data_IF_441704519640
#
_entry.id   IF_441704519640
#
_cell.length_a   1.000
_cell.length_b   1.000
_cell.length_c   1.000
_cell.angle_alpha   90.00
_cell.angle_beta   90.00
_cell.angle_gamma   90.00
#
_symmetry.space_group_name_H-M   'P 1'
#
loop_
_entity.id
_entity.type
_entity.pdbx_description
1 polymer ?
#
# COMPACT_ATOMS: atom_id res chain seq x y z
N UNK A 1 1.73 19.86 -12.17
CA UNK A 1 0.12 19.93 -12.16
C UNK A 1 -0.18 19.39 -14.08
N UNK A 2 0.41 20.13 -14.66
CA UNK A 2 -0.59 19.37 -15.93
C UNK A 2 -0.05 18.04 -16.41
N UNK A 3 1.41 18.18 -16.08
CA UNK A 3 2.30 16.46 -16.61
C UNK A 3 1.72 15.60 -15.86
N UNK A 4 1.23 15.78 -14.59
CA UNK A 4 0.97 14.44 -14.16
C UNK A 4 -0.65 14.06 -14.57
N UNK A 5 -1.31 15.02 -14.79
CA UNK A 5 -2.87 14.89 -15.19
C UNK A 5 -2.73 14.68 -16.30
N UNK A 6 -1.69 14.74 -17.69
CA UNK A 6 -1.58 14.08 -18.84
C UNK A 6 -1.14 12.52 -18.75
N UNK A 7 -0.15 12.09 -17.80
CA UNK A 7 0.03 10.76 -17.44
C UNK A 7 -0.67 10.03 -16.70
N UNK A 8 -1.79 10.31 -16.12
CA UNK A 8 -3.23 9.55 -15.57
C UNK A 8 -4.43 9.64 -16.41
N UNK A 9 -4.49 10.88 -17.13
CA UNK A 9 -5.31 10.67 -18.61
C UNK A 9 -4.81 9.36 -19.61
N UNK A 10 -3.42 9.56 -19.47
CA UNK A 10 -3.06 8.52 -20.72
C UNK A 10 -2.94 6.60 -20.05
N UNK A 11 -2.94 6.59 -18.75
CA UNK A 11 -2.98 5.61 -18.14
C UNK A 11 -4.33 5.42 -17.49
N UNK A 12 -5.81 5.41 -18.32
CA UNK A 12 -6.74 5.81 -17.82
C UNK A 12 -7.07 5.62 -16.69
N UNK A 13 -7.18 6.47 -15.30
CA UNK A 13 -7.16 6.57 -14.17
C UNK A 13 -8.10 7.36 -13.90
N UNK A 14 -9.64 7.20 -13.45
CA UNK A 14 -10.60 7.85 -13.16
C UNK A 14 -10.23 8.99 -12.60
N UNK A 15 -9.30 10.03 -12.42
CA UNK A 15 -9.10 10.95 -11.41
C UNK A 15 -9.88 12.53 -12.25
N UNK A 16 -10.37 12.98 -11.35
CA UNK A 16 -11.24 14.18 -11.67
C UNK A 16 -10.05 15.61 -12.01
N UNK A 17 -10.05 16.55 -12.42
CA UNK A 17 -9.58 17.76 -12.79
C UNK A 17 -9.29 18.71 -11.20
N UNK A 18 -10.52 18.14 -10.71
CA UNK A 18 -10.50 18.87 -9.22
C UNK A 18 -10.06 18.15 -8.07
N UNK A 19 -10.31 16.75 -8.27
CA UNK A 19 -9.54 15.99 -7.13
C UNK A 19 -7.91 16.80 -7.22
N UNK A 20 -7.19 16.82 -8.08
CA UNK A 20 -5.84 17.28 -8.31
C UNK A 20 -5.52 18.43 -7.77
N UNK A 21 -6.56 19.24 -8.24
CA UNK A 21 -6.55 20.91 -7.23
C UNK A 21 -6.51 20.50 -6.42
N UNK A 22 -7.36 20.09 -5.15
CA UNK A 22 -7.35 19.41 -4.16
C UNK A 22 -6.18 19.13 -3.43
N UNK A 23 -5.80 18.13 -4.01
CA UNK A 23 -4.45 17.72 -4.01
C UNK A 23 -3.17 19.14 -3.76
N UNK A 24 -3.16 19.52 -5.09
CA UNK A 24 -2.52 20.66 -5.32
C UNK A 24 -2.25 21.62 -3.97
N UNK A 25 -3.32 22.25 -3.10
CA UNK A 25 -3.39 23.26 -2.27
C UNK A 25 -2.74 22.52 -0.94
N UNK A 26 -2.48 21.33 -0.82
CA UNK A 26 -2.09 20.49 0.53
C UNK A 26 -0.55 19.95 -0.19
N UNK A 27 0.30 21.08 -0.38
CA UNK A 27 1.83 20.98 -1.06
C UNK A 27 2.68 20.25 -0.73
N UNK A 28 2.55 18.93 -0.02
CA UNK A 28 3.15 18.07 0.10
C UNK A 28 2.55 16.66 -0.81
N UNK A 29 1.51 16.25 -1.15
CA UNK A 29 1.23 15.41 -2.21
C UNK A 29 1.66 14.82 -3.47
N UNK A 30 2.35 14.24 -3.69
CA UNK A 30 2.74 13.84 -5.21
C UNK A 30 3.24 13.00 -5.86
N UNK A 31 4.57 13.11 -5.63
CA UNK A 31 5.20 12.02 -6.38
C UNK A 31 5.65 10.68 -5.88
N UNK A 32 5.24 10.27 -4.70
CA UNK A 32 4.95 8.91 -4.07
C UNK A 32 3.86 8.30 -4.27
N UNK A 33 2.58 8.90 -3.74
CA UNK A 33 1.50 8.14 -4.21
C UNK A 33 0.82 8.10 -5.49
N UNK A 34 1.56 9.29 -6.74
CA UNK A 34 1.10 8.90 -7.97
C UNK A 34 2.12 7.87 -8.53
N UNK A 35 3.00 7.37 -7.77
CA UNK A 35 3.90 6.27 -8.41
C UNK A 35 3.40 5.27 -8.09
N UNK A 36 2.74 5.06 -6.59
CA UNK A 36 2.26 3.83 -6.07
C UNK A 36 0.98 3.38 -6.90
N UNK A 37 0.33 4.75 -7.36
CA UNK A 37 -1.05 4.47 -8.16
C UNK A 37 -0.26 3.60 -9.33
N UNK A 38 0.31 4.18 -10.20
CA UNK A 38 0.46 3.63 -11.65
C UNK A 38 1.21 2.34 -11.42
N UNK A 39 2.22 2.33 -10.16
CA UNK A 39 2.73 1.08 -9.66
C UNK A 39 1.41 -0.07 -10.00
N UNK A 40 0.72 -0.07 -9.02
CA UNK A 40 -0.70 -0.74 -8.98
C UNK A 40 -1.48 -0.61 -9.76
N UNK A 41 -1.55 -0.13 -10.16
CA UNK A 41 -2.53 -0.21 -11.70
C UNK A 41 -1.99 -1.51 -12.91
N UNK A 42 -0.54 -1.06 -13.09
CA UNK A 42 0.27 -1.52 -14.08
C UNK A 42 0.13 -3.17 -13.53
N UNK A 43 0.44 -3.59 -12.59
CA UNK A 43 0.25 -4.55 -11.80
C UNK A 43 -1.11 -5.49 -11.69
N UNK A 44 -2.24 -4.64 -12.19
CA UNK A 44 -3.81 -5.16 -12.12
C UNK A 44 -4.07 -5.49 -10.16
N UNK A 45 -3.64 -4.58 -9.52
CA UNK A 45 -4.03 -4.46 -8.25
C UNK A 45 -5.58 -3.75 -8.44
N UNK A 46 -5.86 -4.81 -7.39
CA UNK A 46 -7.12 -4.24 -6.64
C UNK A 46 -7.06 -3.13 -5.69
N UNK A 47 -6.74 -1.69 -6.13
CA UNK A 47 -6.30 -0.53 -4.87
C UNK A 47 -6.71 0.35 -5.41
N UNK A 48 -8.03 0.61 -5.27
CA UNK A 48 -8.74 2.02 -5.42
C UNK A 48 -8.01 3.10 -4.70
N UNK A 49 -8.16 4.27 -6.16
CA UNK A 49 -7.30 5.34 -5.93
C UNK A 49 -7.62 6.25 -4.48
N UNK A 50 -8.53 6.19 -4.26
CA UNK A 50 -9.38 6.61 -3.15
C UNK A 50 -8.89 5.67 -1.78
N UNK A 51 -8.59 5.00 -2.00
CA UNK A 51 -8.29 4.10 -0.80
C UNK A 51 -6.77 4.22 -0.22
N UNK A 52 -5.80 4.42 -1.22
CA UNK A 52 -4.55 4.73 -1.37
C UNK A 52 -4.20 6.47 -0.55
N UNK A 53 -4.85 7.36 -1.12
CA UNK A 53 -5.05 8.39 -1.52
C UNK A 53 -5.33 8.88 0.38
N UNK A 54 -6.05 7.81 0.85
CA UNK A 54 -6.90 7.93 2.08
C UNK A 54 -5.33 7.99 3.09
N UNK A 55 -5.23 6.54 3.02
CA UNK A 55 -3.69 5.53 3.27
C UNK A 55 -3.26 6.68 4.03
N UNK A 56 -2.42 7.37 2.29
CA UNK A 56 -0.97 8.33 2.60
C UNK A 56 -1.47 9.76 3.48
N UNK A 57 -2.61 10.46 3.58
CA UNK A 57 -3.52 11.16 4.18
C UNK A 57 -3.15 10.79 5.54
N UNK A 58 -3.51 8.94 6.26
CA UNK A 58 -3.15 8.82 7.57
C UNK A 58 -1.70 8.73 7.83
N UNK A 59 -0.95 9.26 6.93
CA UNK A 59 0.38 8.91 7.32
C UNK A 59 1.35 7.89 7.05
N UNK A 60 0.68 7.06 6.17
CA UNK A 60 0.57 5.63 5.98
C UNK A 60 1.99 5.58 4.69
N UNK A 61 2.71 4.48 4.74
CA UNK A 61 3.65 4.09 3.66
C UNK A 61 2.66 3.53 2.49
N UNK A 62 2.48 4.53 1.01
CA UNK A 62 1.68 3.80 -0.22
C UNK A 62 2.99 2.96 -0.52
N UNK A 63 4.30 3.04 -0.79
CA UNK A 63 4.96 2.41 -1.66
C UNK A 63 5.49 1.34 -1.15
N UNK A 64 5.96 0.81 0.46
CA UNK A 64 5.64 -0.33 1.18
C UNK A 64 4.08 -0.91 0.83
N UNK A 65 2.89 -0.48 1.08
CA UNK A 65 1.77 -1.12 0.96
C UNK A 65 1.76 -2.01 -0.87
N UNK A 66 1.89 -0.94 -1.88
CA UNK A 66 1.72 -1.40 -3.00
C UNK A 66 2.77 -2.61 -3.35
N UNK A 67 4.10 -2.70 -2.55
CA UNK A 67 5.44 -3.58 -3.24
C UNK A 67 5.30 -4.55 -2.54
N UNK A 68 3.97 -4.46 -1.01
CA UNK A 68 3.79 -5.60 -0.13
C UNK A 68 2.61 -6.86 -1.14
N UNK A 69 1.62 -5.55 -1.71
CA UNK A 69 0.27 -5.98 -2.65
C UNK A 69 0.75 -7.06 -3.52
N UNK A 70 2.12 -6.48 -4.34
CA UNK A 70 2.21 -7.10 -5.25
C UNK A 70 3.17 -8.17 -5.60
N UNK A 71 4.15 -8.60 -4.01
CA UNK A 71 4.75 -9.59 -4.04
C UNK A 71 3.24 -10.62 -3.13
N UNK A 72 2.31 -10.42 -2.45
CA UNK A 72 1.83 -11.21 -2.20
C UNK A 72 0.53 -11.99 -3.46
N UNK A 73 0.07 -10.80 -4.68
CA UNK A 73 -0.14 -11.65 -5.66
C UNK A 73 1.19 -12.26 -6.47
N UNK A 74 2.15 -12.09 -6.35
CA UNK A 74 3.37 -12.69 -7.66
C UNK A 74 3.34 -13.92 -6.63
N UNK A 75 2.92 -14.45 -5.60
CA UNK A 75 3.09 -15.42 -5.05
C UNK A 75 1.90 -16.22 -4.74
N UNK A 76 1.18 -15.64 -5.16
CA UNK A 76 -0.89 -16.25 -5.22
C UNK A 76 -0.93 -16.26 -3.75
N UNK A 77 -0.61 -15.36 -3.18
CA UNK A 77 -1.45 -14.98 -1.73
C UNK A 77 -2.74 -14.40 -1.62
N UNK A 78 -4.13 -15.08 -1.15
CA UNK A 78 -4.64 -14.36 -0.96
C UNK A 78 -4.80 -13.66 0.27
N UNK A 79 -4.78 -12.48 0.66
CA UNK A 79 -4.67 -11.68 1.51
C UNK A 79 -5.63 -10.53 1.88
N UNK A 80 -6.25 -10.13 3.38
CA UNK A 80 -6.87 -8.82 3.38
C UNK A 80 -5.98 -7.64 3.07
N UNK A 81 -6.79 -6.77 2.36
CA UNK A 81 -6.04 -5.40 1.96
C UNK A 81 -6.14 -4.35 3.34
N UNK A 82 -7.10 -4.39 4.13
CA UNK A 82 -7.24 -3.62 5.08
C UNK A 82 -6.40 -4.51 6.05
N UNK A 83 -5.76 -5.38 6.56
CA UNK A 83 -4.96 -5.96 7.58
C UNK A 83 -2.95 -5.03 6.85
N UNK A 84 -3.54 -5.45 5.36
CA UNK A 84 -2.20 -5.02 5.30
C UNK A 84 -1.49 -3.46 5.81
N UNK A 85 -3.03 -2.95 5.25
CA UNK A 85 -3.06 -1.19 5.93
C UNK A 85 -3.25 -0.98 7.32
N UNK A 86 -3.47 -1.74 8.47
CA UNK A 86 -3.68 -1.78 9.86
C UNK A 86 -2.03 -2.13 10.01
N UNK A 87 -1.32 -3.22 9.59
CA UNK A 87 0.23 -3.57 9.83
C UNK A 87 0.85 -1.83 9.62
N UNK A 88 0.85 -1.63 8.30
CA UNK A 88 1.55 -0.54 7.82
C UNK A 88 0.85 1.44 9.29
N UNK A 89 -0.16 0.85 9.28
CA UNK A 89 -0.41 2.66 10.17
C UNK A 89 0.23 2.36 11.10
N UNK A 90 -0.06 1.08 11.53
CA UNK A 90 0.61 0.01 13.39
C UNK A 90 2.12 0.48 13.44
N UNK A 91 3.28 -0.08 12.22
CA UNK A 91 4.70 -0.18 12.38
C UNK A 91 5.02 0.47 11.47
N UNK A 92 4.39 1.01 10.23
CA UNK A 92 5.01 2.02 9.19
C UNK A 92 6.18 0.74 8.80
N UNK A 93 6.08 -0.76 8.53
CA UNK A 93 7.15 -1.44 8.38
C UNK A 93 6.31 -2.84 7.54
N UNK A 94 5.18 -2.48 6.80
CA UNK A 94 4.74 -3.32 5.82
C UNK A 94 5.01 -4.02 5.01
N UNK A 95 6.36 -3.87 4.45
CA UNK A 95 6.74 -4.38 3.46
C UNK A 95 8.24 -5.65 4.16
N UNK A 96 8.80 -5.24 5.46
CA UNK A 96 9.34 -6.11 6.26
C UNK A 96 8.55 -7.40 6.70
N UNK A 97 6.83 -6.79 6.92
CA UNK A 97 5.99 -8.11 7.43
C UNK A 97 5.81 -9.13 6.68
N UNK A 98 5.37 -8.33 5.60
CA UNK A 98 5.07 -9.04 4.33
C UNK A 98 6.43 -9.94 3.77
N UNK A 99 7.37 -9.49 3.89
CA UNK A 99 8.81 -10.28 3.23
C UNK A 99 8.89 -11.53 4.30
N UNK A 100 8.90 -10.90 5.76
CA UNK A 100 8.98 -12.29 6.93
C UNK A 100 7.90 -13.23 6.56
N UNK A 101 6.42 -12.75 6.33
CA UNK A 101 5.18 -13.86 6.33
C UNK A 101 5.24 -15.04 4.92
N UNK A 102 5.91 -14.15 3.96
CA UNK A 102 6.27 -14.67 2.57
C UNK A 102 7.84 -15.60 2.99
N UNK A 103 8.11 -15.61 3.29
CA UNK A 103 9.45 -16.80 4.04
C UNK A 103 8.73 -17.33 4.79
N UNK A 104 7.85 -16.95 5.83
CA UNK A 104 7.51 -17.97 7.15
C UNK A 104 6.60 -18.84 6.55
N UNK A 105 5.66 -18.37 5.26
CA UNK A 105 4.74 -19.51 4.52
C UNK A 105 5.31 -20.28 3.40
N UNK A 106 6.66 -19.98 3.19
CA UNK A 106 7.16 -21.32 2.68
C UNK A 106 7.46 -22.73 3.29
N UNK A 107 7.83 -21.73 4.56
CA UNK A 107 8.49 -23.49 5.62
C UNK A 107 6.21 -24.06 5.88
N UNK A 108 6.14 -22.96 6.38
CA UNK A 108 4.90 -23.27 6.53
C UNK A 108 3.22 -22.90 5.59
N UNK A 109 2.52 -23.60 4.44
CA UNK A 109 1.75 -23.48 3.58
C UNK A 109 0.40 -22.67 4.29
N UNK A 110 0.23 -23.22 5.49
CA UNK A 110 -0.96 -22.86 5.65
C UNK A 110 -1.29 -21.55 7.23
N UNK A 111 -0.10 -21.14 7.34
CA UNK A 111 0.10 -20.04 7.65
C UNK A 111 -1.09 -18.60 7.10
N UNK A 112 -1.82 -18.29 8.24
CA UNK A 112 -2.68 -17.10 8.19
C UNK A 112 -1.90 -15.74 8.15
N UNK A 113 -2.32 -14.96 6.58
CA UNK A 113 -2.00 -13.53 6.80
C UNK A 113 -2.66 -12.93 7.72
N UNK A 114 -3.89 -13.23 8.10
CA UNK A 114 -4.54 -11.78 9.18
C UNK A 114 -3.93 -12.77 10.76
N UNK A 115 -3.55 -13.53 11.37
CA UNK A 115 -2.99 -13.73 12.99
C UNK A 115 -1.43 -13.47 12.94
N UNK A 116 -0.74 -13.50 11.59
CA UNK A 116 -0.03 -13.01 11.63
C UNK A 116 0.75 -11.55 11.52
N UNK A 117 -0.23 -10.80 10.83
CA UNK A 117 -0.60 -9.19 11.30
C UNK A 117 -0.75 -8.95 12.02
N UNK A 118 -1.52 -9.68 13.00
CA UNK A 118 -1.85 -9.38 15.16
C UNK A 118 -0.64 -9.23 15.43
N UNK A 119 -0.15 -10.87 15.34
CA UNK A 119 1.39 -11.05 15.77
C UNK A 119 2.42 -9.58 15.52
N UNK A 120 2.51 -9.46 14.56
CA UNK A 120 3.59 -8.69 14.32
C UNK A 120 3.39 -7.01 14.74
N UNK A 121 2.33 -6.76 14.67
CA UNK A 121 2.01 -5.38 15.57
C UNK A 121 1.81 -5.91 16.74
N UNK A 122 1.64 -6.63 17.73
CA UNK A 122 1.85 -6.98 18.86
C UNK A 122 3.26 -6.91 19.08
N UNK A 123 4.44 -7.37 18.73
CA UNK A 123 5.63 -7.50 18.37
C UNK A 123 5.96 -6.22 18.39
N UNK A 124 5.63 -5.37 17.91
CA UNK A 124 6.39 -3.84 17.35
C UNK A 124 5.75 -2.98 18.58
N UNK A 125 4.87 -3.15 19.14
CA UNK A 125 4.37 -2.20 20.15
C UNK A 125 5.09 -2.08 21.47
N UNK A 126 6.11 -3.38 21.62
CA UNK A 126 6.67 -3.93 22.69
C UNK A 126 8.14 -3.81 22.85
N UNK A 127 8.68 -3.19 21.26
CA UNK A 127 10.12 -3.21 20.99
C UNK A 127 10.10 -1.53 22.11
N UNK A 128 11.53 -1.91 22.77
CA UNK A 128 12.23 -0.82 24.25
C UNK A 128 12.75 0.10 23.07
N UNK A 129 12.72 1.80 23.02
CA UNK A 129 13.11 2.38 22.89
C UNK A 129 14.30 2.75 22.84
#
# INVERSE_FOLDING_TARGET
MIREWIVLRRLGVPLRFRQLLGMALRKSLRRELVTALVAAHKAGLDLAPAELEAHYLAEGNVADVVKSALALKAQGVAYDRRKLYAVDLATSHAWDFTRAFLAAREREPRLSFGDEAIAFIRSHRHAPE
#
